data_IF_373662256105
#
_entry.id   IF_373662256105
#
_cell.length_a   1.000
_cell.length_b   1.000
_cell.length_c   1.000
_cell.angle_alpha   90.00
_cell.angle_beta   90.00
_cell.angle_gamma   90.00
#
_symmetry.space_group_name_H-M   'P 1'
#
loop_
_entity.id
_entity.type
_entity.pdbx_description
1 polymer ?
#
# COMPACT_ATOMS: atom_id res chain seq x y z
N UNK A 1 -8.10 -1.24 10.41
CA UNK A 1 -7.67 -1.02 12.25
C UNK A 1 -8.23 0.24 12.60
N UNK A 2 -8.44 0.23 13.97
CA UNK A 2 -9.04 1.07 15.00
C UNK A 2 -7.83 1.39 15.51
N UNK A 3 -7.77 2.70 15.42
CA UNK A 3 -6.65 3.26 15.98
C UNK A 3 -6.79 4.28 17.48
N UNK A 4 -8.03 4.64 17.39
CA UNK A 4 -8.26 5.03 18.32
C UNK A 4 -9.90 5.13 19.26
N UNK A 5 -10.16 4.63 20.62
CA UNK A 5 -11.40 5.02 21.26
C UNK A 5 -11.26 5.81 22.23
N UNK A 6 -12.06 6.92 22.32
CA UNK A 6 -11.94 8.04 23.29
C UNK A 6 -13.73 8.09 23.78
N UNK A 7 -14.00 7.68 24.97
CA UNK A 7 -14.97 8.14 25.73
C UNK A 7 -15.32 9.15 26.59
N UNK A 8 -13.76 9.57 26.90
CA UNK A 8 -13.92 10.85 28.00
C UNK A 8 -14.64 11.40 29.46
N UNK A 9 -15.55 9.51 29.77
CA UNK A 9 -16.14 9.33 30.92
C UNK A 9 -15.13 9.42 32.13
N UNK A 10 -15.27 10.15 32.99
CA UNK A 10 -14.50 9.91 34.70
C UNK A 10 -15.55 9.76 34.65
N UNK A 11 -17.12 9.28 35.05
CA UNK A 11 -17.74 8.75 36.10
C UNK A 11 -18.29 7.19 35.89
N UNK A 12 -18.27 6.53 36.68
CA UNK A 12 -17.99 5.11 36.99
C UNK A 12 -19.41 4.57 36.91
N UNK A 13 -20.96 5.62 37.03
CA UNK A 13 -22.15 4.79 37.23
C UNK A 13 -22.89 5.93 36.56
N UNK A 14 -21.96 6.03 35.27
CA UNK A 14 -22.94 7.05 34.45
C UNK A 14 -22.35 6.58 32.43
N UNK A 15 -23.97 6.22 31.88
CA UNK A 15 -23.76 5.39 30.79
C UNK A 15 -23.03 6.90 30.04
N UNK A 16 -21.77 6.92 28.78
CA UNK A 16 -20.87 8.40 27.98
C UNK A 16 -22.47 8.85 27.07
N UNK A 17 -22.56 9.77 26.92
CA UNK A 17 -23.12 10.45 26.23
C UNK A 17 -22.62 10.33 24.73
N UNK A 18 -21.51 10.36 24.28
CA UNK A 18 -20.62 9.91 23.09
C UNK A 18 -19.43 9.10 23.24
N UNK A 19 -18.87 8.21 22.29
CA UNK A 19 -17.57 7.93 22.44
C UNK A 19 -17.16 8.20 20.73
N UNK A 20 -16.00 8.30 20.53
CA UNK A 20 -15.51 8.47 19.75
C UNK A 20 -14.27 7.42 18.80
N UNK A 21 -14.21 6.84 18.20
CA UNK A 21 -13.43 6.41 16.97
C UNK A 21 -13.20 6.80 16.14
N UNK A 22 -11.59 6.74 15.95
CA UNK A 22 -10.68 6.65 14.88
C UNK A 22 -10.02 5.28 13.96
N UNK A 23 -10.73 4.93 12.62
CA UNK A 23 -9.99 3.88 11.94
C UNK A 23 -9.58 4.02 10.29
N UNK A 24 -8.48 3.33 10.11
CA UNK A 24 -7.98 3.08 8.62
C UNK A 24 -8.61 1.79 7.72
N UNK A 25 -8.74 1.92 6.82
CA UNK A 25 -9.07 1.11 6.00
C UNK A 25 -7.91 0.98 4.83
N UNK A 26 -6.91 -0.30 4.51
CA UNK A 26 -5.90 -0.56 3.56
C UNK A 26 -7.23 -1.68 2.92
N UNK A 27 -7.11 -1.38 1.60
CA UNK A 27 -7.72 -2.01 0.49
C UNK A 27 -6.85 -2.35 -0.55
N UNK A 28 -7.45 -3.58 -1.60
CA UNK A 28 -7.17 -3.86 -2.81
C UNK A 28 -8.13 -3.41 -4.05
N UNK A 29 -7.73 -3.55 -5.10
CA UNK A 29 -8.43 -3.25 -6.25
C UNK A 29 -9.74 -3.73 -5.90
N UNK A 30 -10.42 -4.67 -5.57
CA UNK A 30 -11.24 -5.15 -5.56
C UNK A 30 -12.66 -4.40 -4.84
N UNK A 31 -12.14 -3.10 -4.33
CA UNK A 31 -12.32 -2.52 -3.20
C UNK A 31 -12.44 -1.34 -3.77
N UNK A 32 -13.46 -0.23 -4.04
CA UNK A 32 -13.17 1.26 -4.04
C UNK A 32 -13.78 2.00 -2.67
N UNK A 33 -13.33 3.00 -2.44
CA UNK A 33 -12.87 3.83 -1.50
C UNK A 33 -14.91 4.04 -0.86
N UNK A 34 -15.70 4.15 -2.11
CA UNK A 34 -17.24 4.85 -2.09
C UNK A 34 -17.75 3.19 -1.49
N UNK A 35 -17.75 2.27 -2.08
CA UNK A 35 -18.64 1.07 -1.64
C UNK A 35 -18.24 0.66 -0.33
N UNK A 36 -17.15 0.44 0.49
CA UNK A 36 -16.55 0.59 1.59
C UNK A 36 -17.29 1.39 2.45
N UNK A 37 -17.21 2.85 2.15
CA UNK A 37 -17.76 3.76 3.07
C UNK A 37 -19.38 3.08 3.08
N UNK A 38 -20.56 3.08 2.00
CA UNK A 38 -21.75 2.87 2.28
C UNK A 38 -21.90 1.19 2.69
N UNK A 39 -21.05 0.27 2.72
CA UNK A 39 -20.77 -0.70 3.13
C UNK A 39 -20.32 -0.69 4.57
N UNK A 40 -19.98 0.30 5.44
CA UNK A 40 -19.82 0.23 6.65
C UNK A 40 -20.58 1.41 7.12
N UNK A 41 -21.48 2.37 6.41
CA UNK A 41 -23.21 2.86 7.14
C UNK A 41 -24.11 1.82 7.12
N UNK A 42 -23.80 1.11 6.24
CA UNK A 42 -25.12 -0.15 6.15
C UNK A 42 -25.21 -0.86 7.37
N UNK A 43 -23.78 -0.81 8.17
CA UNK A 43 -23.40 -1.84 9.00
C UNK A 43 -23.79 -0.42 10.47
N UNK A 44 -23.89 0.30 10.60
CA UNK A 44 -23.98 1.44 11.74
C UNK A 44 -25.25 1.53 11.81
N UNK A 45 -25.84 1.96 10.42
CA UNK A 45 -27.62 1.96 10.76
C UNK A 45 -28.22 0.54 10.97
N UNK A 46 -27.71 -0.73 11.02
CA UNK A 46 -28.05 -2.13 11.59
C UNK A 46 -28.23 -2.16 12.71
N UNK A 47 -26.84 -1.51 13.43
CA UNK A 47 -26.50 -1.54 14.99
C UNK A 47 -27.18 -0.49 15.23
N UNK A 48 -27.98 0.64 14.92
CA UNK A 48 -28.61 1.35 15.74
C UNK A 48 -27.64 2.56 16.16
N UNK A 49 -28.24 3.53 16.80
CA UNK A 49 -27.82 4.37 17.22
C UNK A 49 -27.77 5.98 16.85
N UNK A 50 -27.56 6.97 17.28
CA UNK A 50 -26.95 8.44 16.81
C UNK A 50 -25.51 8.53 15.73
N UNK A 51 -25.16 8.33 14.74
CA UNK A 51 -23.88 8.11 14.76
C UNK A 51 -23.81 8.87 13.77
N UNK A 52 -22.15 9.60 13.69
CA UNK A 52 -21.64 10.49 12.64
C UNK A 52 -20.38 10.23 12.27
N UNK A 53 -19.85 10.35 11.00
CA UNK A 53 -18.32 9.91 9.91
C UNK A 53 -17.85 10.65 9.37
N UNK A 54 -16.36 10.83 9.55
CA UNK A 54 -16.25 11.43 8.58
C UNK A 54 -15.18 11.20 7.70
N UNK A 55 -15.03 10.96 5.99
CA UNK A 55 -14.46 10.07 5.90
C UNK A 55 -13.67 10.92 4.56
N UNK A 56 -12.56 10.11 4.78
CA UNK A 56 -11.10 10.79 4.56
C UNK A 56 -10.81 9.72 3.15
N UNK A 57 -10.61 9.50 1.68
CA UNK A 57 -10.03 8.64 0.98
C UNK A 57 -8.81 9.66 0.71
N UNK A 58 -7.64 9.11 0.89
CA UNK A 58 -6.54 9.71 0.48
C UNK A 58 -6.12 8.93 -1.05
N UNK A 59 -5.98 7.85 -1.48
CA UNK A 59 -6.42 7.16 -3.06
C UNK A 59 -6.70 5.99 -2.98
N UNK A 60 -7.09 5.47 -4.41
CA UNK A 60 -7.43 4.43 -4.49
C UNK A 60 -5.79 3.16 -5.21
N UNK A 61 -6.16 2.25 -4.80
CA UNK A 61 -5.02 1.21 -4.92
C UNK A 61 -5.11 1.26 -6.67
N UNK A 62 -3.76 0.91 -6.97
CA UNK A 62 -3.38 0.43 -8.14
C UNK A 62 -2.86 -1.15 -8.41
N UNK A 63 -2.80 -1.84 -9.55
CA UNK A 63 -2.28 -3.04 -9.70
C UNK A 63 -1.60 -2.71 -11.11
N UNK A 64 -0.24 -2.95 -11.57
CA UNK A 64 0.20 -2.85 -12.94
C UNK A 64 0.19 -4.33 -13.58
N UNK A 65 -0.78 -4.56 -14.75
CA UNK A 65 -1.20 -5.70 -14.88
C UNK A 65 0.48 -6.58 -16.04
N UNK A 66 0.76 -7.67 -15.84
CA UNK A 66 1.64 -8.46 -16.30
C UNK A 66 2.36 -7.81 -17.82
N UNK A 67 3.31 -7.32 -18.37
CA UNK A 67 3.80 -6.67 -19.55
C UNK A 67 4.77 -6.71 -19.31
N UNK A 68 5.52 -6.06 -20.81
CA UNK A 68 6.90 -5.68 -20.77
C UNK A 68 7.75 -5.23 -20.15
N UNK A 69 6.76 -4.09 -19.05
CA UNK A 69 7.60 -3.41 -18.13
C UNK A 69 7.62 -4.34 -16.87
N UNK A 70 7.35 -5.29 -16.37
CA UNK A 70 7.39 -6.33 -15.29
C UNK A 70 8.11 -7.15 -15.61
N UNK A 71 8.18 -7.89 -16.66
CA UNK A 71 8.75 -8.84 -17.14
C UNK A 71 10.59 -8.40 -17.67
N UNK A 72 10.29 -7.99 -17.89
CA UNK A 72 11.74 -6.87 -17.85
C UNK A 72 12.80 -6.81 -16.53
N UNK A 73 12.02 -6.19 -15.77
CA UNK A 73 11.92 -6.09 -14.14
C UNK A 73 12.07 -7.26 -13.75
N UNK A 74 11.00 -8.38 -13.61
CA UNK A 74 11.64 -9.55 -13.02
C UNK A 74 12.44 -10.61 -13.57
N UNK A 75 12.66 -10.33 -14.95
CA UNK A 75 14.12 -11.30 -15.62
C UNK A 75 15.54 -10.22 -15.02
N UNK A 76 15.62 -8.77 -14.91
CA UNK A 76 16.85 -8.32 -13.74
C UNK A 76 16.73 -9.14 -12.60
N UNK A 77 15.43 -9.17 -11.71
CA UNK A 77 15.66 -9.34 -10.06
C UNK A 77 15.97 -10.85 -10.25
N UNK A 78 15.29 -11.66 -11.73
CA UNK A 78 16.24 -12.89 -11.02
C UNK A 78 16.94 -13.53 -11.80
N UNK A 79 18.03 -12.95 -12.47
CA UNK A 79 19.33 -12.96 -13.36
C UNK A 79 20.30 -12.44 -12.07
N UNK A 80 19.91 -11.26 -10.90
CA UNK A 80 21.01 -10.77 -9.88
C UNK A 80 20.71 -11.62 -8.60
N UNK A 81 19.55 -12.17 -8.46
CA UNK A 81 19.59 -12.70 -7.05
C UNK A 81 18.95 -14.56 -7.40
N UNK A 82 18.66 -15.11 -8.44
CA UNK A 82 18.01 -16.31 -8.62
C UNK A 82 16.68 -16.60 -8.00
N UNK A 83 16.21 -15.37 -7.87
CA UNK A 83 14.91 -15.12 -7.38
C UNK A 83 13.63 -15.27 -8.34
N UNK A 84 12.60 -16.02 -8.49
CA UNK A 84 11.47 -14.70 -8.96
C UNK A 84 10.36 -13.98 -8.02
N UNK A 85 10.41 -12.55 -8.63
CA UNK A 85 9.52 -12.34 -7.90
C UNK A 85 8.13 -12.43 -8.01
N UNK A 86 7.45 -12.18 -7.20
CA UNK A 86 5.86 -12.11 -7.67
C UNK A 86 5.13 -10.83 -7.59
N UNK A 87 4.32 -10.18 -8.37
CA UNK A 87 3.47 -9.10 -8.41
C UNK A 87 2.59 -9.44 -7.28
N UNK A 88 2.41 -8.33 -6.61
CA UNK A 88 1.51 -8.11 -5.34
C UNK A 88 1.15 -6.38 -5.23
N UNK A 89 0.05 -6.43 -5.08
CA UNK A 89 -0.04 -5.31 -4.04
C UNK A 89 -0.26 -5.38 -2.55
N UNK A 90 0.77 -5.82 -1.84
CA UNK A 90 0.88 -5.83 -0.58
C UNK A 90 2.00 -4.83 -0.20
N UNK A 91 2.39 -4.00 -0.65
CA UNK A 91 3.89 -3.27 -0.41
C UNK A 91 3.14 -1.63 0.14
N UNK A 92 4.12 -0.98 0.14
CA UNK A 92 3.79 0.62 0.83
C UNK A 92 3.31 1.32 0.12
N UNK A 93 2.12 2.55 0.47
CA UNK A 93 1.86 3.47 -0.21
C UNK A 93 2.88 4.29 -0.92
N UNK A 94 2.83 4.73 -1.99
CA UNK A 94 3.67 5.84 -3.02
C UNK A 94 2.97 6.69 -3.80
N UNK A 95 3.62 7.41 -4.28
CA UNK A 95 3.42 8.43 -5.58
C UNK A 95 3.25 7.68 -6.69
N UNK A 96 3.51 6.45 -6.74
CA UNK A 96 3.46 5.66 -8.11
C UNK A 96 1.74 5.61 -8.85
N UNK A 97 0.61 5.43 -6.90
CA UNK A 97 -0.32 5.65 -7.48
C UNK A 97 -1.39 6.89 -8.55
N UNK A 98 -0.25 8.14 -8.31
CA UNK A 98 -0.42 8.93 -9.48
C UNK A 98 -0.11 8.72 -10.61
N UNK A 99 1.17 8.11 -11.19
CA UNK A 99 2.26 8.18 -11.91
C UNK A 99 1.34 7.03 -13.01
N UNK A 100 0.52 5.93 -12.04
CA UNK A 100 -0.56 4.71 -12.94
C UNK A 100 -1.16 5.36 -13.86
N UNK A 101 -1.57 7.10 -13.54
CA UNK A 101 -3.05 7.44 -14.97
C UNK A 101 -2.29 7.79 -15.84
N UNK A 102 -0.62 8.05 -15.95
CA UNK A 102 0.10 8.76 -17.41
C UNK A 102 0.44 7.53 -17.62
N UNK A 103 1.64 6.56 -17.06
CA UNK A 103 2.24 4.96 -17.84
C UNK A 103 2.16 4.03 -16.78
N UNK A 104 2.31 3.04 -16.92
CA UNK A 104 2.55 1.47 -16.69
C UNK A 104 4.08 1.93 -15.29
N UNK A 105 3.60 1.48 -14.58
CA UNK A 105 4.37 1.69 -13.20
C UNK A 105 4.77 0.53 -12.76
N UNK A 106 6.05 0.43 -12.11
CA UNK A 106 6.18 -0.77 -11.20
C UNK A 106 7.10 -0.68 -10.18
N UNK A 107 6.79 -0.84 -8.71
CA UNK A 107 7.65 -0.03 -7.61
C UNK A 107 8.21 -1.75 -7.35
N UNK A 108 9.47 -1.57 -7.07
CA UNK A 108 10.65 -2.42 -6.95
C UNK A 108 11.89 -1.45 -5.66
N UNK A 109 12.40 -1.98 -4.48
CA UNK A 109 12.66 -1.76 -3.44
C UNK A 109 13.69 -2.16 -2.81
N UNK A 110 14.22 -1.56 -1.52
CA UNK A 110 15.16 -2.38 -0.35
C UNK A 110 13.68 -3.15 0.21
N UNK A 111 14.48 -3.99 0.83
CA UNK A 111 14.00 -4.92 2.03
C UNK A 111 13.45 -4.58 2.58
N UNK A 112 12.36 -4.10 3.31
CA UNK A 112 11.31 -3.64 4.28
C UNK A 112 11.19 -4.29 5.65
N UNK A 113 12.59 -4.97 6.29
CA UNK A 113 12.30 -5.83 7.29
C UNK A 113 11.94 -5.19 8.67
N UNK A 114 12.39 -3.69 8.31
CA UNK A 114 12.52 -3.05 9.78
C UNK A 114 12.43 -1.76 9.46
N UNK A 115 11.24 -1.75 8.36
CA UNK A 115 10.35 -0.26 8.03
C UNK A 115 9.41 0.13 9.06
N UNK A 116 9.72 1.32 9.78
CA UNK A 116 8.84 1.62 10.78
C UNK A 116 9.11 1.40 11.93
N UNK A 117 10.16 0.52 12.53
CA UNK A 117 10.34 0.13 13.96
C UNK A 117 11.95 0.81 14.34
N UNK A 118 11.91 0.92 15.52
CA UNK A 118 13.10 1.44 16.12
C UNK A 118 14.20 0.90 15.62
N UNK A 119 15.50 1.38 15.08
CA UNK A 119 16.32 1.37 14.82
C UNK A 119 16.40 1.01 13.29
N UNK A 120 15.52 1.48 12.50
CA UNK A 120 15.23 1.40 10.93
C UNK A 120 16.47 0.77 10.41
N UNK A 121 17.06 -0.18 9.52
CA UNK A 121 18.36 -0.27 8.81
C UNK A 121 18.21 -1.03 7.79
N UNK A 122 19.05 -0.86 7.00
CA UNK A 122 19.16 -2.50 5.59
C UNK A 122 20.46 -2.71 6.15
N UNK A 123 20.41 -3.64 4.72
CA UNK A 123 21.96 -4.48 5.03
C UNK A 123 22.83 -3.64 4.05
N UNK A 124 23.87 -3.57 3.92
CA UNK A 124 25.14 -2.61 2.65
C UNK A 124 24.52 -3.58 1.06
N UNK A 125 25.00 -5.08 1.65
CA UNK A 125 24.44 -5.74 0.21
C UNK A 125 23.26 -6.18 -0.05
N UNK A 126 21.91 -5.20 0.69
CA UNK A 126 21.02 -5.42 -0.07
C UNK A 126 21.21 -4.14 -1.03
N UNK A 127 21.98 -3.03 -0.46
CA UNK A 127 21.52 -1.63 -1.77
C UNK A 127 22.63 -1.98 -2.50
N UNK A 128 23.96 -2.59 -2.24
CA UNK A 128 24.61 -3.13 -3.99
C UNK A 128 23.97 -3.90 -4.85
N UNK A 129 22.83 -4.85 -4.39
CA UNK A 129 21.89 -6.02 -5.36
C UNK A 129 20.90 -5.01 -5.73
N UNK A 130 20.41 -4.14 -5.40
CA UNK A 130 19.42 -3.29 -5.95
C UNK A 130 20.35 -2.36 -7.07
N UNK A 131 21.20 -1.89 -6.70
CA UNK A 131 22.00 -1.14 -7.54
C UNK A 131 22.07 -1.86 -9.33
N UNK A 132 22.66 -3.19 -8.72
CA UNK A 132 23.16 -4.44 -10.09
C UNK A 132 21.78 -4.89 -10.80
N UNK A 133 20.25 -4.91 -9.78
CA UNK A 133 18.88 -4.76 -10.72
C UNK A 133 18.53 -4.00 -11.61
N UNK A 134 19.14 -2.67 -10.86
CA UNK A 134 18.39 -1.48 -11.66
C UNK A 134 19.40 -1.38 -12.91
N UNK A 135 20.80 -1.55 -12.97
CA UNK A 135 21.69 -1.77 -13.99
C UNK A 135 20.89 -2.34 -15.06
N UNK A 136 20.87 -3.81 -14.50
CA UNK A 136 20.17 -5.18 -15.53
C UNK A 136 18.80 -4.72 -16.22
N UNK A 137 18.01 -3.88 -15.17
CA UNK A 137 17.00 -3.67 -15.86
C UNK A 137 16.86 -2.51 -16.93
N UNK A 138 17.53 -1.10 -16.64
CA UNK A 138 17.76 -0.04 -17.03
C UNK A 138 19.13 -0.90 -18.90
N UNK A 139 19.60 -1.63 -18.63
CA UNK A 139 20.12 -2.26 -20.13
C UNK A 139 19.20 -2.73 -20.72
N UNK A 140 18.18 -3.46 -20.24
CA UNK A 140 17.29 -4.79 -21.44
C UNK A 140 16.47 -3.23 -21.54
N UNK A 141 15.74 -2.16 -20.90
CA UNK A 141 15.22 -1.27 -21.33
C UNK A 141 15.80 -0.55 -22.58
N UNK A 142 16.98 0.29 -22.26
CA UNK A 142 17.95 0.91 -23.29
C UNK A 142 17.92 0.13 -24.76
N UNK A 143 17.95 -1.08 -24.72
CA UNK A 143 18.15 -2.40 -25.78
C UNK A 143 17.07 -2.66 -26.66
N UNK A 144 16.09 -2.27 -26.09
CA UNK A 144 14.72 -2.36 -26.60
C UNK A 144 14.17 -1.06 -27.23
N UNK A 145 14.92 -0.02 -27.58
CA UNK A 145 14.62 1.05 -27.80
C UNK A 145 15.29 1.67 -29.12
N UNK A 146 16.20 0.35 -29.35
CA UNK A 146 17.13 0.27 -30.66
C UNK A 146 17.01 -0.09 -31.76
N UNK A 147 15.71 -0.50 -31.97
CA UNK A 147 15.11 -1.65 -32.73
C UNK A 147 13.86 -1.68 -33.60
#
# INVERSE_FOLDING_TARGET
>A
NVTTIDVGNPATNVIPARAEAKFNIRFNTEHSAANLQGWLEEHFDRVGGDWQVKWKANADPFMTDPGPLTDMLSAAITDVTGQTPSLSTTGGTSDARFITKMCPVAEFGLVGKTMHQVDEHVDVADIEKLCAIYEAFLERACRGVTA
#
